data_IF_010648303605
#
_entry.id   IF_010648303605
#
_cell.length_a   1.000
_cell.length_b   1.000
_cell.length_c   1.000
_cell.angle_alpha   90.00
_cell.angle_beta   90.00
_cell.angle_gamma   90.00
#
_symmetry.space_group_name_H-M   'P 1'
#
loop_
_entity.id
_entity.type
_entity.pdbx_description
1 polymer ?
#
# COMPACT_ATOMS: atom_id res chain seq x y z
N UNK A 1 -3.19 -5.84 -24.85
CA UNK A 1 -1.54 -6.33 -24.97
C UNK A 1 -1.93 -6.87 -23.42
N UNK A 2 -1.79 -8.14 -23.60
CA UNK A 2 -1.86 -9.06 -21.74
C UNK A 2 -0.67 -8.06 -20.58
N UNK A 3 -1.05 -8.04 -19.60
CA UNK A 3 -0.16 -7.50 -19.08
C UNK A 3 0.97 -8.55 -18.50
N UNK A 4 2.16 -8.63 -18.36
CA UNK A 4 3.30 -9.28 -18.20
C UNK A 4 3.30 -9.74 -16.69
N UNK A 5 3.86 -10.91 -16.07
CA UNK A 5 3.87 -11.27 -14.60
C UNK A 5 4.35 -10.28 -13.87
N UNK A 6 5.24 -9.40 -13.84
CA UNK A 6 5.49 -8.65 -12.91
C UNK A 6 4.38 -7.60 -12.89
N UNK A 7 3.66 -6.81 -13.73
CA UNK A 7 2.80 -6.11 -14.01
C UNK A 7 1.22 -6.47 -12.78
N UNK A 8 1.45 -7.76 -13.16
CA UNK A 8 0.28 -8.53 -12.53
C UNK A 8 0.58 -8.34 -11.15
N UNK A 9 1.47 -9.54 -10.29
CA UNK A 9 2.22 -8.96 -8.97
C UNK A 9 2.19 -7.39 -8.75
N UNK A 10 2.57 -6.49 -9.21
CA UNK A 10 2.48 -5.51 -8.75
C UNK A 10 1.24 -4.67 -8.58
N UNK A 11 0.08 -5.07 -9.47
CA UNK A 11 -1.49 -4.57 -9.36
C UNK A 11 -2.07 -5.31 -7.44
N UNK A 12 -2.11 -6.53 -7.99
CA UNK A 12 -2.53 -7.67 -6.79
C UNK A 12 -1.70 -6.90 -5.60
N UNK A 13 -0.40 -6.53 -5.37
CA UNK A 13 0.15 -6.17 -4.21
C UNK A 13 -0.65 -4.99 -3.88
N UNK A 14 -0.61 -3.93 -5.07
CA UNK A 14 -1.11 -2.53 -4.50
C UNK A 14 -2.77 -2.59 -4.01
N UNK A 15 -3.35 -3.72 -4.53
CA UNK A 15 -4.71 -3.65 -4.22
C UNK A 15 -4.87 -4.54 -2.68
N UNK A 16 -3.82 -5.38 -2.33
CA UNK A 16 -3.78 -5.93 -1.26
C UNK A 16 -3.59 -4.75 0.25
N UNK A 17 -2.78 -3.89 -0.05
CA UNK A 17 -2.06 -3.08 0.64
C UNK A 17 -3.34 -1.90 0.57
N UNK A 18 -3.65 -1.73 -0.29
CA UNK A 18 -4.54 -0.57 -0.31
C UNK A 18 -6.13 -1.23 0.58
N UNK A 19 -7.18 -2.43 0.37
CA UNK A 19 -7.62 -3.42 1.16
C UNK A 19 -7.39 -3.39 2.92
N UNK A 20 -5.96 -3.94 3.04
CA UNK A 20 -5.46 -4.03 4.20
C UNK A 20 -5.51 -2.39 5.16
N UNK A 21 -5.22 -1.08 4.23
CA UNK A 21 -5.16 0.12 4.82
C UNK A 21 -6.72 0.34 5.38
N UNK A 22 -7.94 0.09 4.03
CA UNK A 22 -9.24 0.34 4.40
C UNK A 22 -9.58 -0.94 5.94
N UNK A 23 -9.37 -1.66 5.63
CA UNK A 23 -9.85 -2.42 7.18
C UNK A 23 -9.35 -1.90 8.25
N UNK A 24 -8.17 -1.26 8.27
CA UNK A 24 -7.30 -1.08 9.67
C UNK A 24 -7.90 0.77 9.65
N UNK A 25 -8.67 1.09 9.31
CA UNK A 25 -8.66 2.76 9.34
C UNK A 25 -7.82 3.25 9.02
N UNK A 26 -7.01 2.76 7.80
CA UNK A 26 -5.43 3.79 7.47
C UNK A 26 -4.70 3.84 8.52
N UNK A 27 -4.51 3.12 9.71
CA UNK A 27 -3.68 3.04 10.14
C UNK A 27 -2.47 2.00 9.83
N UNK A 28 -1.03 2.44 9.25
CA UNK A 28 0.01 1.96 8.67
C UNK A 28 0.39 0.74 9.68
N UNK A 29 1.04 0.65 11.09
CA UNK A 29 1.25 -0.47 11.21
C UNK A 29 0.73 -2.03 11.60
N UNK A 30 -0.97 -1.63 11.75
CA UNK A 30 -2.12 -2.00 11.91
C UNK A 30 -2.20 -3.05 10.62
N UNK A 31 -1.97 -2.68 9.35
CA UNK A 31 -2.03 -2.53 8.16
C UNK A 31 -0.89 -3.30 8.06
N UNK A 32 0.43 -2.97 8.11
CA UNK A 32 1.59 -3.94 8.24
C UNK A 32 1.45 -5.19 8.62
N UNK A 33 0.97 -5.24 10.40
CA UNK A 33 1.00 -6.93 10.80
C UNK A 33 -0.34 -7.42 10.31
N UNK A 34 -1.46 -7.20 9.85
CA UNK A 34 -2.46 -7.73 9.21
C UNK A 34 -1.62 -8.17 7.86
N UNK A 35 -0.80 -7.37 6.90
CA UNK A 35 -0.01 -8.14 5.66
C UNK A 35 1.19 -8.78 6.20
N UNK A 36 2.01 -9.02 7.66
CA UNK A 36 2.60 -9.92 7.97
C UNK A 36 3.93 -9.35 7.43
N UNK A 37 3.88 -8.52 6.96
CA UNK A 37 5.28 -7.46 6.95
C UNK A 37 5.70 -5.93 8.25
N UNK A 38 6.64 -5.46 7.98
CA UNK A 38 7.06 -4.59 9.07
C UNK A 38 6.51 -3.36 8.25
N UNK A 39 6.57 -2.60 9.32
CA UNK A 39 6.03 -1.01 9.19
C UNK A 39 6.80 -0.27 8.08
N UNK A 40 8.22 -0.64 7.71
CA UNK A 40 9.00 -0.07 7.06
C UNK A 40 8.78 -0.46 5.63
N UNK A 41 8.12 -1.91 5.19
CA UNK A 41 8.31 -2.19 4.18
C UNK A 41 7.16 -1.65 3.65
N UNK A 42 5.80 -1.87 4.24
CA UNK A 42 4.47 -1.25 3.94
C UNK A 42 4.54 0.27 3.35
N UNK A 43 5.48 1.36 4.25
CA UNK A 43 5.93 2.19 3.77
C UNK A 43 6.77 2.68 2.24
N UNK A 44 7.35 1.67 2.33
CA UNK A 44 7.68 1.81 0.89
C UNK A 44 7.06 1.80 -0.24
N UNK A 45 6.17 0.32 0.18
CA UNK A 45 5.00 0.23 -1.24
C UNK A 45 3.71 1.20 -1.26
N UNK A 46 3.65 1.93 0.11
CA UNK A 46 2.40 3.23 -0.25
C UNK A 46 3.12 4.39 -1.00
N UNK A 47 4.73 4.56 -0.97
CA UNK A 47 5.39 5.83 -1.33
C UNK A 47 5.68 4.86 -3.23
N UNK A 48 5.69 3.67 -3.20
CA UNK A 48 6.27 3.28 -4.06
C UNK A 48 5.04 2.91 -5.10
N UNK A 49 3.79 2.58 -4.81
CA UNK A 49 2.55 2.57 -5.64
C UNK A 49 1.82 4.33 -5.57
N UNK A 50 1.83 5.03 -5.15
CA UNK A 50 1.02 6.11 -4.78
C UNK A 50 -0.05 6.45 -4.00
N UNK A 51 0.27 5.11 -2.96
CA UNK A 51 -1.19 5.01 -2.11
C UNK A 51 -1.90 6.08 -1.29
N UNK A 52 -2.95 6.73 -1.37
CA UNK A 52 -3.28 7.56 -0.38
C UNK A 52 -4.84 8.00 -0.05
N UNK A 53 -5.32 8.07 1.33
CA UNK A 53 -6.73 8.01 1.51
C UNK A 53 -7.07 9.49 0.90
N UNK A 54 -8.72 9.69 0.43
CA UNK A 54 -9.10 10.61 -0.34
C UNK A 54 -8.63 11.67 0.89
N UNK A 55 -8.38 12.68 0.05
CA UNK A 55 -8.44 14.09 0.91
C UNK A 55 -6.63 14.56 0.96
N UNK A 56 -5.78 13.46 1.21
CA UNK A 56 -4.86 13.85 2.18
C UNK A 56 -3.53 14.51 1.08
N UNK A 57 -2.73 15.52 1.41
CA UNK A 57 -2.53 16.41 0.50
C UNK A 57 -0.82 16.12 1.18
N UNK A 58 -0.78 15.63 2.00
CA UNK A 58 0.29 16.02 3.10
C UNK A 58 1.96 14.85 3.22
N UNK A 59 1.92 14.06 2.18
CA UNK A 59 2.80 13.27 1.65
C UNK A 59 3.92 13.84 1.05
N UNK A 60 4.20 14.75 1.22
CA UNK A 60 5.38 15.67 0.37
C UNK A 60 6.94 15.51 1.73
N UNK A 61 6.16 15.24 2.47
CA UNK A 61 7.34 16.14 3.89
C UNK A 61 8.51 14.66 4.20
N UNK A 62 8.29 13.79 3.53
CA UNK A 62 9.00 12.29 3.99
C UNK A 62 10.05 11.63 2.62
#
# INVERSE_FOLDING_TARGET
>A
MMDSLPVKIEKIEKEEIIKALKECSWVKIQAAKRLGITERMIGYKIKKYGIRKGGDKEYERW
#
